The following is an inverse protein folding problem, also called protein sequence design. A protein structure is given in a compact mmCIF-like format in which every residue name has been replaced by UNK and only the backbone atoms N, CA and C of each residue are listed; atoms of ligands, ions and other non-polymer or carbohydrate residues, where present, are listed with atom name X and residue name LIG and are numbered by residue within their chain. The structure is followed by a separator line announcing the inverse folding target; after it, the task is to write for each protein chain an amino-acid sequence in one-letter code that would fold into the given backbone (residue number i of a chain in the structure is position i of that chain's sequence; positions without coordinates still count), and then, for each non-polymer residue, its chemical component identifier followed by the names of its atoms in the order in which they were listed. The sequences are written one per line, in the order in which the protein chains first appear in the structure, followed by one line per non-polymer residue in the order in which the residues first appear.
data_IF_086321301264
#
_entry.id   IF_086321301264
#
_cell.length_a   1.000
_cell.length_b   1.000
_cell.length_c   1.000
_cell.angle_alpha   90.00
_cell.angle_beta   90.00
_cell.angle_gamma   90.00
#
_symmetry.space_group_name_H-M   'P 1'
#
loop_
_entity.id
_entity.type
_entity.pdbx_description
1 polymer ?
#
# COMPACT_ATOMS: atom_id res chain seq x y z
N UNK A 1 23.72 4.98 18.18
CA UNK A 1 22.73 4.34 16.91
C UNK A 1 23.45 2.96 16.83
N UNK A 2 22.56 1.92 17.02
CA UNK A 2 22.83 0.83 16.14
C UNK A 2 22.65 0.97 14.70
N UNK A 3 23.90 0.60 13.74
CA UNK A 3 23.35 0.91 12.41
C UNK A 3 22.64 -0.49 11.89
N UNK A 4 21.75 -0.22 11.11
CA UNK A 4 20.79 -1.52 11.10
C UNK A 4 21.88 -2.58 9.66
N UNK A 5 22.02 -3.75 9.72
CA UNK A 5 22.70 -4.22 9.08
C UNK A 5 22.09 -3.95 7.62
N UNK A 6 23.22 -4.45 6.86
CA UNK A 6 23.05 -4.43 5.32
C UNK A 6 22.10 -5.17 4.77
N UNK A 7 22.15 -6.15 5.29
CA UNK A 7 21.29 -7.64 4.84
C UNK A 7 20.05 -7.03 5.56
N UNK A 8 19.56 -6.66 6.37
CA UNK A 8 18.54 -6.36 7.26
C UNK A 8 17.83 -4.69 6.12
N UNK A 9 18.50 -4.11 5.98
CA UNK A 9 18.28 -3.02 4.59
C UNK A 9 17.95 -3.67 3.55
N UNK A 10 18.43 -4.54 3.14
CA UNK A 10 17.58 -5.20 2.18
C UNK A 10 16.69 -6.03 1.85
N UNK A 11 16.18 -6.86 2.92
CA UNK A 11 15.17 -7.42 3.61
C UNK A 11 13.89 -6.21 3.33
N UNK A 12 14.24 -5.15 3.89
CA UNK A 12 12.82 -3.68 4.18
C UNK A 12 12.90 -3.31 2.89
N UNK A 13 13.99 -3.00 1.82
CA UNK A 13 14.00 -2.58 0.90
C UNK A 13 12.90 -3.30 -0.12
N UNK A 14 12.98 -4.76 -0.08
CA UNK A 14 12.04 -5.80 -0.99
C UNK A 14 10.79 -5.96 -0.22
N UNK A 15 10.35 -5.79 0.82
CA UNK A 15 8.87 -5.74 1.49
C UNK A 15 8.72 -4.46 1.13
N UNK A 16 9.42 -3.18 1.18
CA UNK A 16 8.87 -2.02 0.71
C UNK A 16 8.46 -1.88 -1.00
N UNK A 17 9.37 -2.57 -1.45
CA UNK A 17 9.17 -3.00 -3.33
C UNK A 17 7.47 -3.39 -3.54
N UNK A 18 7.58 -4.87 -2.65
CA UNK A 18 6.28 -5.65 -2.19
C UNK A 18 4.97 -4.34 -2.08
N UNK A 19 5.23 -3.93 -1.58
CA UNK A 19 3.77 -2.81 -0.29
C UNK A 19 3.60 -1.90 -1.78
N UNK A 20 4.87 -1.22 -2.11
CA UNK A 20 4.44 -0.34 -3.12
C UNK A 20 3.69 -1.32 -4.23
N UNK A 21 4.17 -2.14 -4.76
CA UNK A 21 3.75 -2.72 -5.89
C UNK A 21 2.11 -3.20 -5.37
N UNK A 22 2.04 -3.82 -4.58
CA UNK A 22 0.55 -3.74 -4.13
C UNK A 22 -0.64 -3.02 -4.08
N UNK A 23 0.24 -1.45 -3.49
CA UNK A 23 -0.49 -0.11 -3.64
C UNK A 23 -0.72 0.46 -5.18
N UNK A 24 0.07 0.69 -5.95
CA UNK A 24 0.09 0.63 -7.20
C UNK A 24 -0.86 0.17 -8.00
N UNK A 25 -1.05 -1.19 -7.71
CA UNK A 25 -2.39 -2.50 -8.27
C UNK A 25 -3.51 -1.58 -7.90
N UNK A 26 -4.04 -1.55 -6.49
CA UNK A 26 -4.55 -1.17 -6.11
C UNK A 26 -5.59 0.47 -6.72
N UNK A 27 -4.24 1.16 -6.45
CA UNK A 27 -4.83 2.26 -7.17
C UNK A 27 -5.20 2.11 -9.02
N UNK A 28 -4.37 1.59 -9.80
CA UNK A 28 -4.30 1.11 -11.14
C UNK A 28 -6.48 0.92 -11.32
N UNK A 29 -6.56 0.08 -9.90
CA UNK A 29 -8.07 -0.46 -10.39
C UNK A 29 -8.89 0.41 -9.77
N UNK A 30 -8.82 1.27 -9.00
CA UNK A 30 -9.84 2.53 -8.70
C UNK A 30 -9.38 3.30 -9.61
N UNK A 31 -8.11 3.96 -10.12
CA UNK A 31 -8.27 4.96 -11.78
C UNK A 31 -8.90 4.65 -12.55
N UNK A 32 -8.99 2.49 -12.96
CA UNK A 32 -9.76 2.57 -14.20
C UNK A 32 -11.52 2.91 -13.80
N UNK A 33 -11.81 2.35 -12.58
CA UNK A 33 -13.22 2.40 -12.68
C UNK A 33 -13.63 3.39 -12.23
N UNK A 34 -12.90 4.75 -12.11
CA UNK A 34 -13.31 6.14 -12.13
C UNK A 34 -13.35 6.61 -13.46
N UNK A 35 -12.42 5.90 -14.34
CA UNK A 35 -12.54 6.49 -15.83
C UNK A 35 -13.76 5.88 -16.24
N UNK A 36 -13.91 4.29 -16.09
CA UNK A 36 -15.28 3.70 -16.46
C UNK A 36 -16.65 4.03 -15.86
N UNK A 37 -16.51 4.99 -14.73
CA UNK A 37 -17.82 5.21 -14.43
C UNK A 37 -18.23 6.57 -14.26
N UNK A 38 -17.44 7.80 -15.13
CA UNK A 38 -17.35 8.33 -15.73
C UNK A 38 -18.42 7.86 -17.32
N UNK A 39 -18.53 7.41 -17.70
CA UNK A 39 -19.01 6.74 -19.03
C UNK A 39 -20.09 5.95 -18.79
N UNK A 40 -20.15 5.42 -18.03
CA UNK A 40 -20.98 4.26 -17.07
C UNK A 40 -21.33 4.33 -15.56
N UNK A 41 -22.27 4.85 -15.67
CA UNK A 41 -22.63 5.27 -14.58
C UNK A 41 -22.37 4.13 -12.86
N UNK A 42 -23.10 3.09 -13.78
CA UNK A 42 -22.92 1.96 -12.84
C UNK A 42 -21.98 1.46 -12.46
N UNK A 43 -20.58 1.76 -12.89
CA UNK A 43 -19.27 1.69 -12.26
C UNK A 43 -19.06 2.21 -11.18
N UNK A 44 -19.61 3.20 -10.55
CA UNK A 44 -19.87 4.14 -9.46
C UNK A 44 -19.88 3.40 -8.38
N UNK A 45 -20.88 2.46 -8.47
CA UNK A 45 -20.83 1.57 -6.85
C UNK A 45 -20.00 0.28 -6.94
N UNK A 46 -19.18 0.10 -8.02
CA UNK A 46 -17.68 -0.57 -7.86
C UNK A 46 -16.59 -0.05 -7.35
N UNK A 47 -16.53 1.24 -7.99
CA UNK A 47 -16.15 2.23 -7.55
C UNK A 47 -15.99 2.70 -5.94
N UNK A 48 -17.05 2.84 -5.82
CA UNK A 48 -17.31 3.07 -3.60
C UNK A 48 -16.91 1.55 -3.35
N UNK A 49 -17.47 0.68 -3.79
CA UNK A 49 -16.73 -1.04 -2.81
C UNK A 49 -15.57 -0.45 -3.13
N UNK A 50 -14.41 -0.58 -4.45
CA UNK A 50 -13.19 -0.69 -4.28
C UNK A 50 -12.60 0.32 -3.15
N UNK A 51 -13.17 1.25 -3.33
CA UNK A 51 -12.13 2.33 -2.27
C UNK A 51 -12.67 1.77 -1.00
N UNK A 52 -13.54 1.44 -0.16
CA UNK A 52 -13.81 1.08 0.93
C UNK A 52 -13.50 -0.12 1.50
N UNK A 53 -12.96 -1.11 0.51
CA UNK A 53 -12.37 -2.31 0.86
C UNK A 53 -10.81 -2.11 0.33
N UNK A 54 -9.87 -1.03 -0.20
CA UNK A 54 -8.54 -0.95 -0.96
C UNK A 54 -7.97 -0.23 -0.16
N UNK A 55 -8.67 0.76 0.58
CA UNK A 55 -8.26 1.87 1.25
C UNK A 55 -7.89 1.80 2.46
N UNK A 56 -8.08 1.06 3.52
CA UNK A 56 -8.17 0.43 4.45
C UNK A 56 -7.30 -0.44 4.68
N UNK A 57 -6.97 -1.64 3.50
CA UNK A 57 -6.15 -2.01 3.20
C UNK A 57 -4.49 -1.06 3.19
N UNK A 58 -4.80 -0.87 2.13
CA UNK A 58 -3.36 0.24 1.97
C UNK A 58 -3.09 1.29 3.20
N UNK A 59 -3.55 1.18 4.11
CA UNK A 59 -3.34 2.11 5.29
C UNK A 59 -2.38 0.86 6.28
N UNK A 60 -3.07 0.01 6.24
CA UNK A 60 -2.86 -1.23 7.34
C UNK A 60 -1.50 -1.62 6.68
N UNK A 61 -1.38 -1.96 5.27
CA UNK A 61 -0.03 -2.38 5.08
C UNK A 61 1.35 -1.34 5.08
N UNK A 62 0.98 0.15 5.19
CA UNK A 62 1.71 1.31 5.39
C UNK A 62 2.13 1.21 6.77
N UNK A 63 1.14 0.81 7.63
CA UNK A 63 1.24 0.86 9.46
C UNK A 63 2.59 -0.20 9.61
N UNK A 64 1.49 -1.40 9.12
CA UNK A 64 2.79 -2.56 9.66
C UNK A 64 4.40 -2.51 8.93
N UNK A 65 4.55 -1.92 7.75
CA UNK A 65 6.05 -1.77 7.28
C UNK A 65 6.48 -0.84 8.74
N UNK A 66 5.74 0.78 8.58
CA UNK A 66 6.46 1.57 9.31
C UNK A 66 6.56 1.06 10.76
N UNK A 67 6.09 -0.10 11.53
CA UNK A 67 6.04 -0.38 12.64
C UNK A 67 7.75 -1.24 12.34
N UNK A 68 7.52 -2.22 11.32
CA UNK A 68 8.53 -3.22 11.20
C UNK A 68 9.91 -2.01 10.80
N UNK A 69 9.99 -0.93 9.85
CA UNK A 69 10.98 -0.43 10.25
C UNK A 69 11.38 0.54 11.74
N UNK A 70 10.72 0.99 12.25
CA UNK A 70 10.60 1.66 13.62
C UNK A 70 11.42 0.46 14.56
N UNK A 71 11.09 -0.70 14.52
CA UNK A 71 11.60 -2.09 15.57
C UNK A 71 12.87 -2.21 15.26
N UNK A 72 13.02 -2.10 13.90
CA UNK A 72 14.80 -1.94 13.14
C UNK A 72 15.45 -1.05 13.98
N UNK A 73 14.84 0.08 13.40
CA UNK A 73 15.62 1.67 13.53
C UNK A 73 15.93 2.06 14.99
N UNK A 74 14.98 1.00 16.10
CA UNK A 74 15.08 1.11 17.76
C UNK A 74 14.79 2.34 17.98
N UNK A 75 13.81 2.79 17.67
CA UNK A 75 13.07 3.80 17.68
C UNK A 75 11.43 3.35 17.93
N UNK A 76 10.82 3.34 19.87
CA UNK A 76 10.26 2.63 19.94
C UNK A 76 8.80 3.47 19.82
#
# INVERSE_FOLDING_TARGET
MSAIPAEEIAQLQKKFSEIKHSINNALAVMMALSEMSQRRPDYAEKLASSVLSKAPQIVTSLQEFAQVLNEKAGQK
#
